data_IF_879570226205
#
_entry.id   IF_879570226205
#
_cell.length_a   1.000
_cell.length_b   1.000
_cell.length_c   1.000
_cell.angle_alpha   90.00
_cell.angle_beta   90.00
_cell.angle_gamma   90.00
#
_symmetry.space_group_name_H-M   'P 1'
#
loop_
_entity.id
_entity.type
_entity.pdbx_description
1 polymer ?
#
# COMPACT_ATOMS: atom_id res chain seq x y z
N UNK A 1 -35.21 -2.49 -3.30
CA UNK A 1 -34.30 -3.69 -2.93
C UNK A 1 -32.80 -2.64 -2.80
N UNK A 2 -33.12 -2.24 -1.38
CA UNK A 2 -32.43 -0.92 -0.76
C UNK A 2 -31.88 -0.97 0.36
N UNK A 3 -32.07 -1.89 1.10
CA UNK A 3 -31.79 -2.11 2.88
C UNK A 3 -31.34 -3.45 3.17
N UNK A 4 -29.67 -3.28 3.76
CA UNK A 4 -29.32 -4.50 3.77
C UNK A 4 -27.32 -3.96 3.85
N UNK A 5 -27.16 -3.58 3.50
CA UNK A 5 -25.61 -2.62 3.01
C UNK A 5 -25.05 -2.03 4.69
N UNK A 6 -25.43 -1.91 5.40
CA UNK A 6 -25.54 -0.52 6.88
C UNK A 6 -24.80 -0.94 7.44
N UNK A 7 -24.54 -2.11 8.05
CA UNK A 7 -23.41 -2.27 9.58
C UNK A 7 -22.51 -3.38 9.27
N UNK A 8 -22.79 -4.61 8.67
CA UNK A 8 -21.59 -6.20 8.57
C UNK A 8 -20.47 -5.50 7.30
N UNK A 9 -21.03 -4.67 6.35
CA UNK A 9 -20.23 -4.25 5.06
C UNK A 9 -18.76 -3.00 5.89
N UNK A 10 -19.51 -2.17 7.06
CA UNK A 10 -18.68 -1.26 7.29
C UNK A 10 -17.91 -1.47 8.71
N UNK A 11 -18.51 -2.71 9.28
CA UNK A 11 -17.64 -3.53 10.61
C UNK A 11 -16.54 -4.08 10.01
N UNK A 12 -16.30 -4.99 8.43
CA UNK A 12 -15.48 -5.40 7.73
C UNK A 12 -14.78 -4.32 7.21
N UNK A 13 -15.09 -3.13 6.66
CA UNK A 13 -13.99 -2.23 6.22
C UNK A 13 -13.39 -1.54 7.12
N UNK A 14 -14.38 -1.31 8.73
CA UNK A 14 -13.36 -0.83 9.39
C UNK A 14 -11.90 -1.67 9.88
N UNK A 15 -12.25 -2.89 10.14
CA UNK A 15 -11.20 -3.94 10.25
C UNK A 15 -10.15 -4.42 8.88
N UNK A 16 -10.70 -4.07 7.87
CA UNK A 16 -9.62 -3.90 6.80
C UNK A 16 -8.40 -3.21 6.93
N UNK A 17 -9.15 -1.69 7.09
CA UNK A 17 -8.06 -0.24 7.48
C UNK A 17 -7.44 -0.56 8.72
N UNK A 18 -7.84 -0.69 9.19
CA UNK A 18 -7.30 -1.27 10.71
C UNK A 18 -6.44 -2.04 10.50
N UNK A 19 -6.12 -3.55 9.86
CA UNK A 19 -5.14 -4.48 9.50
C UNK A 19 -4.12 -3.34 8.70
N UNK A 20 -4.61 -2.82 7.45
CA UNK A 20 -3.36 -1.98 6.78
C UNK A 20 -3.09 -1.18 7.72
N UNK A 21 -3.58 -0.43 8.37
CA UNK A 21 -2.37 0.68 9.01
C UNK A 21 -1.98 0.13 10.23
N UNK A 22 -2.22 -1.06 10.61
CA UNK A 22 -1.37 -1.93 11.47
C UNK A 22 -0.28 -2.54 11.12
N UNK A 23 -0.61 -3.21 9.83
CA UNK A 23 0.51 -4.02 9.03
C UNK A 23 1.27 -3.13 8.68
N UNK A 24 1.48 -1.74 7.88
CA UNK A 24 2.37 -0.25 7.70
C UNK A 24 2.92 0.17 8.98
N UNK A 25 2.30 0.28 10.23
CA UNK A 25 2.90 0.73 11.52
C UNK A 25 4.23 -0.08 11.36
N UNK A 26 4.12 -1.92 11.73
CA UNK A 26 4.46 -2.52 12.03
C UNK A 26 5.72 -2.70 11.33
N UNK A 27 5.77 -2.63 9.81
CA UNK A 27 6.80 -2.40 9.07
C UNK A 27 7.54 -1.52 9.37
N UNK A 28 6.69 -0.33 9.66
CA UNK A 28 7.46 0.99 10.20
C UNK A 28 8.68 0.90 11.11
N UNK A 29 7.77 0.02 12.90
CA UNK A 29 8.95 -0.14 13.64
C UNK A 29 10.20 -1.22 13.82
N UNK A 30 9.46 -2.01 11.91
CA UNK A 30 10.76 -3.00 12.41
C UNK A 30 11.68 -2.80 11.41
N UNK A 31 11.22 -1.41 10.40
CA UNK A 31 12.40 -0.76 9.41
C UNK A 31 13.11 -0.04 10.68
N UNK A 32 12.45 0.51 11.66
CA UNK A 32 14.09 1.13 13.02
C UNK A 32 14.89 0.23 13.49
N UNK A 33 14.32 -0.80 13.03
CA UNK A 33 15.88 -2.11 14.15
C UNK A 33 16.61 -2.41 13.18
N UNK A 34 16.65 -2.20 11.48
CA UNK A 34 17.57 -2.59 11.09
C UNK A 34 18.55 -1.57 10.33
N UNK A 35 19.31 -1.55 10.78
CA UNK A 35 20.03 -0.63 10.69
C UNK A 35 20.70 -0.84 8.94
N UNK A 36 21.84 0.37 8.43
CA UNK A 36 22.78 0.21 7.51
C UNK A 36 21.70 -0.49 5.81
N UNK A 37 22.27 -1.19 4.68
CA UNK A 37 21.95 -0.97 3.39
C UNK A 37 20.55 -1.65 3.25
N UNK A 38 20.26 -2.60 4.54
CA UNK A 38 19.16 -3.54 4.85
C UNK A 38 17.98 -2.60 5.32
N UNK A 39 18.00 -1.70 6.33
CA UNK A 39 17.27 -0.63 6.50
C UNK A 39 16.99 0.01 5.61
N UNK A 40 17.49 0.37 4.91
CA UNK A 40 17.34 1.95 3.98
C UNK A 40 16.30 1.06 2.71
N UNK A 41 16.32 0.05 2.53
CA UNK A 41 16.14 -1.09 0.96
C UNK A 41 14.81 -1.64 1.74
N UNK A 42 14.59 -1.64 3.02
CA UNK A 42 13.13 -2.04 3.97
C UNK A 42 12.33 -0.75 3.99
N UNK A 43 13.28 0.33 4.06
CA UNK A 43 12.39 1.85 4.32
C UNK A 43 12.05 2.11 2.69
N UNK A 44 13.04 1.68 1.80
CA UNK A 44 12.39 2.40 0.40
C UNK A 44 11.15 1.15 -0.18
N UNK A 45 10.77 0.12 0.36
CA UNK A 45 10.14 -0.89 -0.10
C UNK A 45 8.25 -0.19 1.18
N UNK A 46 9.00 0.09 2.52
CA UNK A 46 7.61 0.78 2.83
C UNK A 46 6.74 1.89 2.47
N UNK A 47 7.86 2.96 1.83
CA UNK A 47 7.39 3.46 1.02
C UNK A 47 6.21 3.49 -0.44
N UNK A 48 6.66 1.90 -0.87
CA UNK A 48 6.36 1.88 -2.08
C UNK A 48 4.57 1.50 -1.74
N UNK A 49 5.45 0.47 -0.43
CA UNK A 49 3.52 0.01 -0.02
C UNK A 49 2.58 1.01 0.20
N UNK A 50 2.99 1.89 0.63
CA UNK A 50 2.03 2.98 1.21
C UNK A 50 1.56 3.16 -0.16
N UNK A 51 1.80 3.52 -1.39
CA UNK A 51 1.67 4.02 -2.72
C UNK A 51 0.43 3.07 -2.66
N UNK A 52 0.60 1.33 -3.39
CA UNK A 52 0.08 0.39 -3.12
C UNK A 52 -1.13 0.73 -2.29
N UNK A 53 -0.84 0.49 -1.16
CA UNK A 53 -2.30 0.62 -0.35
C UNK A 53 -3.22 1.97 -0.85
N UNK A 54 -2.64 3.48 -1.09
CA UNK A 54 -3.94 4.21 -1.24
C UNK A 54 -4.43 3.65 -2.67
N UNK A 55 -3.30 3.47 -4.10
CA UNK A 55 -4.50 2.75 -4.53
C UNK A 55 -5.14 1.82 -4.67
N UNK A 56 -5.48 0.87 -4.15
CA UNK A 56 -5.92 -0.46 -3.73
C UNK A 56 -6.91 -0.05 -2.80
N UNK A 57 -6.72 1.74 -2.07
CA UNK A 57 -8.19 2.23 -1.37
C UNK A 57 -8.61 2.73 -2.28
N UNK A 58 -8.44 3.51 -3.45
CA UNK A 58 -8.97 4.09 -3.99
C UNK A 58 -9.88 2.89 -5.30
N UNK A 59 -9.31 1.74 -5.50
CA UNK A 59 -9.85 0.79 -6.08
C UNK A 59 -11.04 0.48 -5.62
N UNK A 60 -11.21 0.34 -4.22
CA UNK A 60 -12.06 0.05 -3.24
C UNK A 60 -13.39 0.96 -3.58
N UNK A 61 -13.14 2.71 -3.13
CA UNK A 61 -14.10 3.00 -3.15
C UNK A 61 -14.90 3.28 -4.79
N UNK A 62 -14.55 3.31 -5.60
CA UNK A 62 -14.80 3.16 -6.66
C UNK A 62 -15.78 1.73 -7.02
N UNK A 63 -15.01 0.81 -6.84
CA UNK A 63 -16.19 -0.73 -6.70
C UNK A 63 -17.31 -0.24 -5.81
N UNK A 64 -17.29 0.34 -4.81
CA UNK A 64 -18.56 0.78 -3.75
C UNK A 64 -19.47 1.86 -3.98
N UNK A 65 -18.93 2.80 -5.55
CA UNK A 65 -19.87 3.81 -6.19
C UNK A 65 -20.18 5.11 -5.08
N UNK A 66 -18.67 5.39 -4.17
CA UNK A 66 -18.15 6.56 -3.64
C UNK A 66 -17.37 7.31 -4.06
N UNK A 67 -16.64 7.09 -5.00
CA UNK A 67 -16.32 7.64 -6.33
C UNK A 67 -16.63 7.54 -7.68
N UNK A 68 -16.85 8.40 -8.24
CA UNK A 68 -16.71 8.32 -9.38
C UNK A 68 -16.03 7.91 -10.46
N UNK A 69 -16.04 7.06 -11.27
CA UNK A 69 -15.08 6.55 -12.26
C UNK A 69 -14.93 7.62 -13.22
N UNK A 70 -13.47 8.57 -13.43
CA UNK A 70 -13.33 9.22 -14.20
C UNK A 70 -11.96 9.32 -14.87
N UNK A 71 -11.50 9.64 -16.08
CA UNK A 71 -10.42 9.17 -16.85
C UNK A 71 -9.36 9.80 -16.10
N UNK A 72 -9.80 11.12 -15.50
CA UNK A 72 -8.46 11.62 -14.76
C UNK A 72 -7.90 10.97 -13.44
N UNK A 73 -9.23 10.12 -12.78
CA UNK A 73 -8.86 9.14 -11.51
C UNK A 73 -8.51 8.53 -11.81
N UNK A 74 -8.68 7.40 -13.23
CA UNK A 74 -8.39 6.06 -13.17
C UNK A 74 -6.80 6.15 -13.64
N UNK A 75 -6.55 7.79 -14.63
CA UNK A 75 -4.91 8.30 -14.56
C UNK A 75 -4.15 8.19 -13.59
N UNK A 76 -4.57 8.93 -12.64
CA UNK A 76 -4.47 9.23 -11.00
C UNK A 76 -3.62 7.95 -10.66
N UNK A 77 -5.02 7.41 -10.31
CA UNK A 77 -4.65 5.50 -9.67
C UNK A 77 -3.43 4.60 -10.19
N UNK A 78 -3.35 4.73 -11.62
CA UNK A 78 -1.97 3.88 -12.42
C UNK A 78 -0.65 4.78 -12.50
N UNK A 79 -0.93 6.42 -12.10
CA UNK A 79 0.58 6.60 -11.46
C UNK A 79 0.72 6.89 -9.83
N UNK A 80 -0.09 6.31 -9.24
CA UNK A 80 0.06 6.46 -8.26
C UNK A 80 0.93 5.14 -8.37
N UNK A 81 0.15 3.88 -8.48
CA UNK A 81 0.78 2.23 -8.73
C UNK A 81 1.93 2.36 -9.26
N UNK A 82 2.15 3.12 -10.22
CA UNK A 82 3.26 2.80 -11.17
C UNK A 82 4.59 3.03 -10.13
N UNK A 83 4.09 4.96 -9.01
CA UNK A 83 5.51 5.03 -8.23
C UNK A 83 5.63 4.14 -6.86
N UNK A 84 4.98 3.50 -6.45
CA UNK A 84 4.77 2.58 -5.60
C UNK A 84 5.80 1.12 -6.09
N UNK A 85 5.37 0.97 -7.58
CA UNK A 85 6.03 -0.30 -8.06
C UNK A 85 7.59 0.44 -8.37
N UNK A 86 7.99 1.32 -8.58
CA UNK A 86 9.12 1.69 -8.36
C UNK A 86 9.90 1.71 -7.08
N UNK A 87 9.26 2.44 -6.08
CA UNK A 87 9.80 2.34 -4.81
C UNK A 87 9.82 1.07 -4.20
N UNK A 88 9.13 -0.04 -4.60
CA UNK A 88 9.37 -1.15 -4.63
C UNK A 88 10.51 -2.21 -5.23
N UNK A 89 10.69 -1.75 -6.39
CA UNK A 89 11.50 -2.34 -7.28
C UNK A 89 13.56 -2.03 -6.79
N UNK A 90 13.08 -0.55 -6.48
CA UNK A 90 14.64 0.09 -5.33
C UNK A 90 14.42 -0.55 -4.59
N UNK A 91 13.60 -0.91 -3.43
CA UNK A 91 13.46 -1.84 -2.44
C UNK A 91 14.12 -3.16 -2.06
N UNK A 92 13.44 -3.79 -3.31
CA UNK A 92 14.11 -5.15 -3.65
C UNK A 92 15.65 -5.21 -4.42
N UNK A 93 15.74 -4.21 -5.47
CA UNK A 93 16.96 -4.36 -6.04
C UNK A 93 18.16 -4.07 -4.70
N UNK A 94 18.16 -3.55 -3.96
CA UNK A 94 18.79 -2.92 -2.23
C UNK A 94 18.93 -4.23 -2.08
N UNK A 95 18.16 -4.88 -1.36
CA UNK A 95 17.97 -6.17 -0.83
C UNK A 95 18.73 -7.21 -1.26
N UNK A 96 18.49 -7.59 -2.75
CA UNK A 96 19.09 -8.45 -3.69
C UNK A 96 20.73 -8.15 -3.76
N UNK A 97 20.94 -6.86 -3.51
CA UNK A 97 22.32 -6.63 -3.55
C UNK A 97 23.30 -6.87 -2.59
N UNK A 98 22.48 -7.17 -1.24
CA UNK A 98 23.23 -7.34 0.23
C UNK A 98 23.36 -8.86 0.04
N UNK A 99 22.53 -9.55 -0.61
CA UNK A 99 22.48 -11.13 -0.74
C UNK A 99 23.63 -11.59 -1.80
N UNK A 100 24.36 -10.80 -2.35
CA UNK A 100 25.82 -11.05 -3.00
C UNK A 100 26.67 -11.03 -1.85
N UNK A 101 26.79 -12.44 -1.64
CA UNK A 101 28.18 -12.46 -0.88
C UNK A 101 29.26 -12.91 -2.40
N UNK A 102 30.80 -12.34 -2.01
CA UNK A 102 31.53 -12.52 -2.85
C UNK A 102 31.62 -14.18 -3.69
#
# INVERSE_FOLDING_TARGET
MLENFGLSNLVVHGLIFAIMIGGLYNLWHTTKLYGGLIGKAIRLLGIGMLFIVVAVIQEFLLKFGVLNDTTLLALGQDLVTLIGLFFLAIGFSKLASVNKTP
#
